data_IF_036097191015
#
_entry.id   IF_036097191015
#
_cell.length_a   1.000
_cell.length_b   1.000
_cell.length_c   1.000
_cell.angle_alpha   90.00
_cell.angle_beta   90.00
_cell.angle_gamma   90.00
#
_symmetry.space_group_name_H-M   'P 1'
#
loop_
_entity.id
_entity.type
_entity.pdbx_description
1 polymer ?
#
# COMPACT_ATOMS: atom_id res chain seq x y z
N UNK A 1 6.22 -34.77 -7.43
CA UNK A 1 6.22 -34.74 -5.68
C UNK A 1 6.33 -33.46 -5.54
N UNK A 2 5.90 -32.11 -5.97
CA UNK A 2 4.75 -31.86 -4.59
C UNK A 2 5.60 -30.47 -4.02
N UNK A 3 5.46 -29.86 -3.80
CA UNK A 3 4.31 -29.19 -3.89
C UNK A 3 3.96 -27.20 -3.05
N UNK A 4 3.49 -26.60 -3.97
CA UNK A 4 3.39 -25.50 -2.96
C UNK A 4 4.46 -24.48 -2.89
N UNK A 5 4.99 -23.61 -3.85
CA UNK A 5 3.51 -22.29 -4.13
C UNK A 5 3.94 -21.24 -4.73
N UNK A 6 3.67 -20.96 -6.32
CA UNK A 6 2.27 -20.65 -5.98
C UNK A 6 2.47 -18.86 -5.31
N UNK A 7 2.63 -17.72 -5.72
CA UNK A 7 2.37 -16.82 -7.07
C UNK A 7 2.58 -15.25 -6.77
N UNK A 8 3.75 -14.71 -7.78
CA UNK A 8 3.66 -13.15 -7.93
C UNK A 8 3.85 -12.34 -7.04
N UNK A 9 5.34 -11.58 -7.55
CA UNK A 9 5.24 -10.14 -7.35
C UNK A 9 6.35 -9.38 -8.94
N UNK A 10 5.41 -10.25 -9.46
CA UNK A 10 5.86 -9.17 -11.12
C UNK A 10 4.62 -8.55 -11.35
N UNK A 11 4.06 -7.37 -10.88
CA UNK A 11 3.13 -6.48 -10.26
C UNK A 11 3.09 -5.25 -11.39
N UNK A 12 3.39 -5.26 -12.15
CA UNK A 12 3.15 -4.04 -13.04
C UNK A 12 1.17 -4.53 -13.55
N UNK A 13 0.44 -4.05 -12.75
CA UNK A 13 -1.11 -4.45 -12.46
C UNK A 13 -1.36 -4.84 -13.83
N UNK A 14 -2.42 -6.46 -13.97
CA UNK A 14 -3.67 -6.62 -15.34
C UNK A 14 -4.88 -6.72 -14.17
N UNK A 15 -5.39 -5.99 -14.43
CA UNK A 15 -6.85 -5.64 -14.03
C UNK A 15 -7.86 -7.01 -14.36
N UNK A 16 -7.63 -7.93 -13.35
CA UNK A 16 -8.71 -9.15 -13.32
C UNK A 16 -7.88 -10.03 -11.70
N UNK A 17 -7.30 -9.62 -11.10
CA UNK A 17 -6.28 -10.01 -9.95
C UNK A 17 -7.40 -10.47 -8.91
N UNK A 18 -8.11 -9.76 -8.34
CA UNK A 18 -9.02 -9.92 -7.36
C UNK A 18 -10.70 -10.62 -7.42
N UNK A 19 -10.83 -10.24 -8.79
CA UNK A 19 -12.20 -11.44 -9.03
C UNK A 19 -12.23 -12.95 -8.60
N UNK A 20 -11.40 -13.13 -8.45
CA UNK A 20 -11.14 -14.87 -8.85
C UNK A 20 -11.16 -15.11 -6.74
N UNK A 21 -10.51 -14.12 -6.06
CA UNK A 21 -10.01 -14.13 -5.12
C UNK A 21 -11.20 -14.06 -3.71
N UNK A 22 -12.20 -13.09 -4.09
CA UNK A 22 -13.01 -12.88 -3.43
C UNK A 22 -14.56 -13.91 -3.39
N UNK A 23 -15.08 -14.33 -1.90
CA UNK A 23 -16.30 -15.35 -2.11
C UNK A 23 -17.47 -14.13 -1.82
N UNK A 24 -17.64 -13.14 -2.48
CA UNK A 24 -19.07 -12.18 -2.38
C UNK A 24 -19.22 -11.82 -4.19
N UNK A 25 -20.47 -11.50 -3.89
CA UNK A 25 -20.96 -11.09 -5.50
C UNK A 25 -21.00 -9.83 -5.97
N UNK A 26 -20.79 -9.93 -6.74
CA UNK A 26 -20.38 -8.78 -8.06
C UNK A 26 -21.86 -8.97 -8.05
N UNK A 27 -22.46 -8.11 -7.70
CA UNK A 27 -24.09 -7.02 -8.66
C UNK A 27 -23.40 -6.17 -10.12
N UNK A 28 -23.48 -6.88 -11.11
CA UNK A 28 -23.55 -6.40 -12.25
C UNK A 28 -24.36 -5.45 -12.52
N UNK A 29 -24.38 -4.37 -11.90
CA UNK A 29 -25.31 -3.31 -12.52
C UNK A 29 -24.23 -2.29 -13.36
N UNK A 30 -25.47 -2.28 -14.41
CA UNK A 30 -24.91 -1.61 -15.87
C UNK A 30 -24.07 -0.42 -16.00
N UNK A 31 -22.60 -0.23 -15.77
CA UNK A 31 -21.78 0.41 -15.92
C UNK A 31 -20.67 0.73 -14.78
N UNK A 32 -20.92 -0.17 -13.63
CA UNK A 32 -20.35 0.37 -12.56
C UNK A 32 -19.40 -0.64 -11.97
N UNK A 33 -18.94 -1.69 -12.50
CA UNK A 33 -18.03 -3.07 -12.03
C UNK A 33 -16.35 -2.38 -12.55
N UNK A 34 -16.14 -1.29 -13.67
CA UNK A 34 -14.95 -1.49 -14.15
C UNK A 34 -14.28 0.02 -13.78
N UNK A 35 -15.50 0.88 -13.41
CA UNK A 35 -15.43 2.23 -13.09
C UNK A 35 -15.08 2.39 -11.06
N UNK A 36 -15.55 1.23 -10.39
CA UNK A 36 -15.47 1.03 -9.45
C UNK A 36 -14.20 0.35 -9.01
N UNK A 37 -13.88 -0.91 -9.84
CA UNK A 37 -12.17 -0.96 -9.38
C UNK A 37 -10.83 -0.14 -9.39
N UNK A 38 -11.23 0.68 -11.10
CA UNK A 38 -10.22 1.48 -11.24
C UNK A 38 -10.51 2.53 -10.44
N UNK A 39 -11.67 2.86 -9.64
CA UNK A 39 -11.41 4.33 -8.65
C UNK A 39 -10.63 3.78 -7.12
N UNK A 40 -11.14 2.27 -6.93
CA UNK A 40 -10.19 1.57 -5.68
C UNK A 40 -8.38 1.29 -6.13
N UNK A 41 -8.13 1.18 -7.21
CA UNK A 41 -6.73 1.02 -8.11
C UNK A 41 -6.32 2.75 -7.35
N UNK A 42 -7.00 3.87 -7.88
CA UNK A 42 -6.50 5.27 -7.66
C UNK A 42 -6.55 5.66 -6.02
N UNK A 43 -7.55 5.09 -5.51
CA UNK A 43 -7.42 5.33 -3.79
C UNK A 43 -5.99 4.48 -3.00
N UNK A 44 -6.06 3.20 -3.66
CA UNK A 44 -4.97 2.76 -2.99
C UNK A 44 -3.01 2.96 -3.81
N UNK A 45 -3.47 3.70 -4.50
CA UNK A 45 -1.80 4.18 -5.28
C UNK A 45 -2.05 5.61 -4.29
N UNK A 46 -2.88 6.11 -3.86
CA UNK A 46 -2.84 7.48 -3.19
C UNK A 46 -2.39 7.04 -1.59
N UNK A 47 -3.39 6.31 -0.98
CA UNK A 47 -2.81 5.80 0.26
C UNK A 47 -1.33 5.55 0.70
N UNK A 48 -0.84 5.08 -0.53
CA UNK A 48 0.61 4.34 -0.61
C UNK A 48 1.32 5.34 -0.84
N UNK A 49 1.41 6.53 -1.06
CA UNK A 49 2.44 7.84 -1.46
C UNK A 49 2.02 8.80 -0.91
N UNK A 50 1.07 8.84 0.48
CA UNK A 50 1.19 9.87 1.07
C UNK A 50 0.50 9.25 2.63
N UNK A 51 2.43 8.82 2.85
CA UNK A 51 2.06 8.13 4.34
C UNK A 51 2.71 9.14 5.34
N UNK A 52 1.45 8.89 6.32
CA UNK A 52 2.19 10.11 7.31
C UNK A 52 2.81 9.38 8.40
N UNK A 53 3.32 8.52 8.90
CA UNK A 53 4.12 7.74 9.90
C UNK A 53 3.90 9.01 11.13
N UNK A 54 3.65 7.80 12.29
CA UNK A 54 3.47 8.15 13.74
C UNK A 54 5.21 7.11 14.39
N UNK A 55 5.71 8.19 14.81
CA UNK A 55 6.92 7.66 14.90
C UNK A 55 6.66 7.62 16.99
N UNK A 56 6.91 6.17 16.83
CA UNK A 56 7.34 5.56 17.96
C UNK A 56 8.36 5.02 18.63
N UNK A 57 9.49 5.96 19.02
CA UNK A 57 11.20 5.28 18.88
C UNK A 57 10.65 4.56 20.32
N UNK A 58 10.72 3.15 21.03
CA UNK A 58 10.62 2.50 22.25
C UNK A 58 11.80 1.99 22.71
N UNK A 59 13.00 2.12 21.28
CA UNK A 59 14.44 1.42 22.02
C UNK A 59 15.24 1.73 20.31
N UNK A 60 16.32 1.03 20.31
CA UNK A 60 17.46 1.06 19.07
C UNK A 60 16.76 1.53 17.84
N UNK A 61 15.39 0.65 17.44
CA UNK A 61 14.75 1.18 16.43
C UNK A 61 14.88 2.59 16.18
N UNK A 62 14.73 3.39 16.74
CA UNK A 62 14.03 5.00 17.17
C UNK A 62 15.20 4.91 16.46
N UNK A 63 16.40 5.23 16.53
CA UNK A 63 17.53 5.96 15.80
C UNK A 63 17.71 5.72 14.90
N UNK A 64 18.09 4.03 14.48
CA UNK A 64 17.70 3.75 13.01
C UNK A 64 16.60 4.39 12.09
N UNK A 65 15.36 4.44 12.77
CA UNK A 65 14.47 5.38 11.38
C UNK A 65 14.43 6.83 11.63
N UNK A 66 15.45 7.38 12.35
CA UNK A 66 15.62 8.74 12.66
C UNK A 66 16.99 8.85 11.05
N UNK A 67 18.13 7.76 11.07
CA UNK A 67 18.48 7.85 10.08
C UNK A 67 18.06 7.09 8.51
N UNK A 68 17.28 6.72 8.86
CA UNK A 68 16.08 6.60 7.45
C UNK A 68 15.58 7.96 7.03
N UNK A 69 15.22 8.62 8.11
CA UNK A 69 14.78 10.43 7.84
C UNK A 69 15.68 11.16 7.38
N UNK A 70 16.82 10.50 7.75
CA UNK A 70 18.35 11.24 7.04
C UNK A 70 18.22 11.64 5.49
N UNK A 71 19.17 12.97 5.32
CA UNK A 71 18.85 12.88 3.78
C UNK A 71 20.03 11.63 2.74
N UNK A 72 20.66 10.90 3.37
CA UNK A 72 21.06 9.88 2.81
C UNK A 72 19.98 8.63 2.65
N UNK A 73 18.75 8.51 3.06
CA UNK A 73 18.04 7.47 2.06
C UNK A 73 16.28 8.45 2.14
N UNK A 74 16.24 9.61 2.83
CA UNK A 74 15.46 10.19 2.84
C UNK A 74 14.17 9.78 2.38
N UNK A 75 13.56 9.51 2.97
CA UNK A 75 11.99 8.64 3.17
C UNK A 75 10.76 9.59 2.53
N UNK A 76 10.94 11.08 2.38
CA UNK A 76 10.03 11.85 2.35
C UNK A 76 9.53 11.80 0.30
N UNK A 77 10.37 11.79 -0.26
CA UNK A 77 10.30 11.47 -1.41
C UNK A 77 9.21 10.28 -1.85
N UNK A 78 9.32 9.47 -0.95
CA UNK A 78 7.87 8.12 -1.07
C UNK A 78 6.67 8.78 -0.25
N UNK A 79 6.90 10.40 0.08
CA UNK A 79 5.73 10.78 0.51
C UNK A 79 5.29 10.77 2.27
N UNK A 80 6.45 10.59 2.70
CA UNK A 80 6.62 10.66 4.16
C UNK A 80 7.27 12.11 4.53
N UNK A 81 6.95 12.81 4.67
CA UNK A 81 7.34 14.41 4.81
C UNK A 81 7.13 14.57 6.21
N UNK A 82 5.69 14.17 6.66
CA UNK A 82 5.55 14.27 7.87
C UNK A 82 5.28 13.27 8.81
N UNK A 83 6.29 13.25 10.03
CA UNK A 83 6.27 12.38 11.25
C UNK A 83 5.48 12.97 11.92
N UNK A 84 4.45 12.24 12.40
CA UNK A 84 3.25 13.16 13.08
C UNK A 84 3.91 12.45 14.16
N UNK A 85 3.82 13.63 15.60
CA UNK A 85 4.59 12.92 17.21
C UNK A 85 2.90 12.80 17.71
N UNK A 86 1.73 13.25 16.90
CA UNK A 86 0.75 13.10 17.81
C UNK A 86 -0.10 12.09 17.11
N UNK A 87 -1.08 11.32 17.59
CA UNK A 87 -1.73 10.17 17.07
C UNK A 87 -3.21 10.78 16.33
N UNK A 88 -3.73 12.45 16.15
CA UNK A 88 -4.58 12.80 15.61
C UNK A 88 -3.58 13.80 14.91
#
# INVERSE_FOLDING_TARGET
MEESKTLQTTEANPPQKIADTFPGEVHPTAGGGIVLSTIDDVINWARSNSLWPLVFGTSCCAIEMMSTASAKYDWSRFGFEVARATPR
#
